data_IF_138624691113
#
_entry.id   IF_138624691113
#
_cell.length_a   1.000
_cell.length_b   1.000
_cell.length_c   1.000
_cell.angle_alpha   90.00
_cell.angle_beta   90.00
_cell.angle_gamma   90.00
#
_symmetry.space_group_name_H-M   'P 1'
#
loop_
_entity.id
_entity.type
_entity.pdbx_description
1 polymer ?
#
# COMPACT_ATOMS: atom_id res chain seq x y z
N UNK A 1 2.17 21.74 13.87
CA UNK A 1 3.66 21.67 13.39
C UNK A 1 3.87 20.45 12.33
N UNK A 2 4.41 20.17 11.41
CA UNK A 2 4.64 19.06 10.45
C UNK A 2 6.01 19.11 10.69
N UNK A 3 5.92 18.41 12.27
CA UNK A 3 7.65 17.69 12.13
C UNK A 3 8.29 16.68 11.42
N UNK A 4 6.97 16.00 11.41
CA UNK A 4 7.18 14.28 10.51
C UNK A 4 8.19 14.74 9.37
N UNK A 5 7.66 16.07 8.82
CA UNK A 5 8.46 15.65 7.21
C UNK A 5 9.86 16.26 7.44
N UNK A 6 10.36 16.48 9.09
CA UNK A 6 11.92 16.74 9.38
C UNK A 6 12.57 15.36 9.24
N UNK A 7 11.47 14.08 9.18
CA UNK A 7 12.22 13.03 9.33
C UNK A 7 12.96 11.97 8.40
N UNK A 8 13.78 11.72 8.23
CA UNK A 8 14.72 10.95 7.13
C UNK A 8 13.53 9.71 6.60
N UNK A 9 13.53 9.18 5.05
CA UNK A 9 12.47 8.38 4.71
C UNK A 9 13.12 7.66 3.89
N UNK A 10 13.30 6.12 4.29
CA UNK A 10 14.08 4.93 3.29
C UNK A 10 12.99 4.28 3.05
N UNK A 11 13.49 4.25 1.76
CA UNK A 11 12.80 3.28 0.94
C UNK A 11 13.19 1.81 1.59
N UNK A 12 12.43 0.89 1.64
CA UNK A 12 12.84 -0.26 2.44
C UNK A 12 12.86 -1.66 1.64
N UNK A 13 13.44 -2.62 1.05
CA UNK A 13 13.36 -3.30 0.65
C UNK A 13 12.71 -4.96 1.75
N UNK A 14 10.92 -5.19 1.20
CA UNK A 14 10.49 -6.12 2.21
C UNK A 14 10.64 -7.58 1.33
N UNK A 15 10.50 -7.52 -0.11
CA UNK A 15 11.04 -8.70 -0.60
C UNK A 15 11.42 -8.37 -1.92
N UNK A 16 12.28 -9.39 -2.49
CA UNK A 16 12.13 -9.80 -3.92
C UNK A 16 11.41 -10.50 -4.77
N UNK A 17 10.81 -10.59 -5.57
CA UNK A 17 9.79 -11.92 -6.42
C UNK A 17 10.76 -11.73 -7.86
N UNK A 18 10.35 -12.87 -8.58
CA UNK A 18 10.66 -13.51 -9.78
C UNK A 18 10.50 -12.27 -10.59
N UNK A 19 9.20 -11.56 -10.40
CA UNK A 19 8.49 -10.43 -11.46
C UNK A 19 8.62 -9.21 -10.77
N UNK A 20 8.68 -8.84 -9.74
CA UNK A 20 8.01 -8.07 -9.16
C UNK A 20 8.79 -7.72 -7.79
N UNK A 21 9.50 -6.40 -7.18
CA UNK A 21 10.12 -6.26 -6.06
C UNK A 21 9.09 -5.74 -5.42
N UNK A 22 8.80 -5.92 -4.06
CA UNK A 22 8.07 -4.79 -2.79
C UNK A 22 8.86 -4.41 -1.92
N UNK A 23 8.62 -3.09 -2.20
CA UNK A 23 9.29 -1.85 -1.30
C UNK A 23 8.14 -1.64 -0.36
N UNK A 24 8.91 -0.83 0.89
CA UNK A 24 8.04 0.48 1.69
C UNK A 24 8.52 1.41 2.06
N UNK A 25 8.01 2.47 2.63
CA UNK A 25 8.49 3.65 3.29
C UNK A 25 8.67 3.37 4.62
N UNK A 26 9.77 3.79 5.29
CA UNK A 26 10.03 3.64 6.38
C UNK A 26 10.37 4.78 6.93
N UNK A 27 9.93 5.29 7.95
CA UNK A 27 10.55 6.49 8.40
C UNK A 27 11.56 6.18 9.80
N UNK A 28 12.75 7.35 9.47
CA UNK A 28 13.51 6.99 10.84
C UNK A 28 12.97 6.87 12.09
N UNK A 29 13.70 6.45 13.17
CA UNK A 29 12.79 6.03 13.75
C UNK A 29 12.12 5.33 14.57
N UNK A 30 11.20 5.23 13.29
CA UNK A 30 10.24 4.36 13.64
C UNK A 30 9.96 2.49 13.76
N UNK A 31 9.65 1.88 14.50
CA UNK A 31 9.89 0.26 14.48
C UNK A 31 9.65 -0.43 12.95
N UNK A 32 8.69 -0.09 12.25
CA UNK A 32 8.06 -0.44 11.37
C UNK A 32 7.89 0.19 10.17
N UNK A 33 7.92 -0.46 8.86
CA UNK A 33 7.62 0.36 7.61
C UNK A 33 5.80 0.59 7.55
N UNK A 34 5.63 1.76 6.91
CA UNK A 34 3.98 1.52 6.25
C UNK A 34 3.02 0.72 6.11
N UNK A 35 3.84 -0.43 4.97
CA UNK A 35 2.99 -1.61 5.08
C UNK A 35 2.87 -2.32 6.40
N UNK A 36 4.23 -2.66 6.98
CA UNK A 36 4.01 -3.26 8.08
C UNK A 36 2.82 -2.66 9.55
N UNK A 37 3.00 -1.16 9.68
CA UNK A 37 2.12 -0.79 10.15
C UNK A 37 0.83 -1.03 9.64
N UNK A 38 0.26 -0.99 8.32
CA UNK A 38 -0.92 -1.64 8.15
C UNK A 38 -1.24 -2.91 8.53
N UNK A 39 -0.48 -4.10 8.25
CA UNK A 39 -0.50 -5.37 8.49
C UNK A 39 -1.02 -5.57 10.07
N UNK A 40 -0.15 -4.54 10.85
CA UNK A 40 -0.38 -4.66 12.23
C UNK A 40 -1.37 -4.36 12.96
N UNK A 41 -2.24 -2.50 12.30
CA UNK A 41 -3.45 -2.49 12.56
C UNK A 41 -4.44 -3.07 12.44
N UNK A 42 -4.17 -3.92 11.12
CA UNK A 42 -5.76 -4.60 10.82
C UNK A 42 -5.95 -6.05 10.36
N UNK A 43 -4.24 -6.84 11.22
CA UNK A 43 -4.50 -8.27 11.19
C UNK A 43 -5.39 -8.58 12.03
N UNK A 44 -5.84 -8.06 13.19
CA UNK A 44 -7.05 -8.82 14.07
C UNK A 44 -8.07 -8.87 14.08
N UNK A 45 -8.36 -7.59 13.36
CA UNK A 45 -9.98 -7.06 13.10
C UNK A 45 -10.04 -7.73 11.78
N UNK A 46 -9.35 -7.30 10.34
CA UNK A 46 -9.54 -7.98 9.47
C UNK A 46 -8.87 -8.92 8.82
N UNK A 47 -8.57 -10.12 9.43
CA UNK A 47 -7.72 -11.38 8.95
C UNK A 47 -7.82 -11.82 7.82
N UNK A 48 -9.12 -11.79 7.22
CA UNK A 48 -9.21 -12.54 5.95
C UNK A 48 -8.89 -11.80 4.39
N UNK A 49 -9.20 -10.49 5.29
CA UNK A 49 -8.93 -9.16 3.85
C UNK A 49 -7.33 -9.73 3.86
N UNK A 50 -7.15 -8.92 5.34
CA UNK A 50 -5.29 -9.37 5.24
C UNK A 50 -4.63 -10.44 4.30
N UNK A 51 -5.05 -11.52 4.68
CA UNK A 51 -4.78 -12.65 4.19
C UNK A 51 -4.85 -12.58 1.95
N UNK A 52 -5.79 -11.67 1.96
CA UNK A 52 -5.87 -11.74 0.41
C UNK A 52 -5.27 -10.91 -0.03
N UNK A 53 -5.03 -9.59 0.57
CA UNK A 53 -3.98 -8.52 -0.10
C UNK A 53 -2.62 -9.27 0.01
N UNK A 54 -2.22 -9.85 1.24
CA UNK A 54 -1.06 -10.36 0.84
C UNK A 54 -0.86 -11.74 -0.31
N UNK A 55 -1.80 -12.49 -0.43
CA UNK A 55 -1.93 -13.67 -1.41
C UNK A 55 -1.83 -12.71 -2.94
N UNK A 56 -2.50 -11.62 -3.03
CA UNK A 56 -2.93 -10.88 -4.08
C UNK A 56 -0.77 -10.31 -4.35
N UNK A 57 -0.53 -9.98 -3.03
CA UNK A 57 1.08 -9.56 -3.37
C UNK A 57 2.03 -10.46 -3.69
N UNK A 58 1.60 -11.82 -3.41
CA UNK A 58 2.44 -13.08 -3.47
C UNK A 58 2.01 -13.38 -5.58
N UNK A 59 0.67 -13.53 -5.39
CA UNK A 59 0.76 -13.71 -7.09
C UNK A 59 1.63 -12.49 -8.04
N UNK A 60 1.52 -11.46 -7.44
CA UNK A 60 1.79 -10.47 -8.41
C UNK A 60 3.57 -10.25 -8.40
N UNK A 61 4.09 -10.62 -7.29
CA UNK A 61 5.64 -10.79 -7.00
C UNK A 61 6.13 -11.93 -8.03
N UNK A 62 5.20 -13.21 -8.08
CA UNK A 62 5.15 -13.63 -8.77
C UNK A 62 5.46 -13.82 -10.52
N UNK A 63 4.13 -13.40 -10.71
CA UNK A 63 3.33 -13.23 -12.16
C UNK A 63 3.58 -12.22 -12.90
N UNK A 64 3.59 -10.96 -12.35
CA UNK A 64 3.69 -9.47 -12.77
C UNK A 64 2.50 -8.71 -12.11
N UNK A 65 2.94 -7.44 -12.51
CA UNK A 65 2.00 -6.61 -11.47
C UNK A 65 1.15 -6.01 -13.25
N UNK A 66 0.09 -6.50 -13.54
CA UNK A 66 -0.27 -6.79 -14.48
C UNK A 66 -1.44 -5.52 -13.56
N UNK A 67 -2.46 -4.79 -14.82
CA UNK A 67 -3.29 -3.81 -14.26
C UNK A 67 -4.55 -3.93 -13.79
N UNK A 68 -4.75 -5.37 -14.01
CA UNK A 68 -6.08 -5.65 -13.66
C UNK A 68 -6.08 -6.21 -11.89
N UNK A 69 -4.81 -6.50 -11.52
CA UNK A 69 -4.96 -6.11 -9.82
C UNK A 69 -4.45 -4.99 -8.91
N UNK A 70 -5.10 -3.99 -9.79
CA UNK A 70 -5.26 -2.68 -8.98
C UNK A 70 -6.37 -1.49 -9.60
N UNK A 71 -6.50 -0.69 -8.76
CA UNK A 71 -7.57 0.61 -8.69
C UNK A 71 -6.46 1.57 -8.92
N UNK A 72 -6.65 2.51 -9.81
CA UNK A 72 -6.58 4.02 -10.15
C UNK A 72 -6.43 5.11 -9.43
N UNK A 73 -6.48 4.94 -8.30
CA UNK A 73 -5.78 6.29 -7.35
C UNK A 73 -5.58 8.04 -8.11
N UNK A 74 -6.80 8.64 -8.52
CA UNK A 74 -6.39 9.96 -9.24
C UNK A 74 -5.90 9.38 -10.72
N UNK A 75 -5.14 10.33 -11.61
CA UNK A 75 -5.07 9.61 -13.07
C UNK A 75 -4.21 8.42 -12.95
N UNK A 76 -3.76 7.98 -14.44
CA UNK A 76 -2.71 6.42 -14.17
C UNK A 76 -1.57 7.73 -14.25
N UNK A 77 -1.56 8.84 -14.64
CA UNK A 77 -0.07 9.61 -14.73
C UNK A 77 0.87 9.17 -13.46
N UNK A 78 -0.38 9.49 -12.38
CA UNK A 78 0.44 9.62 -11.05
C UNK A 78 1.03 7.99 -10.35
N UNK A 79 0.50 6.88 -11.10
CA UNK A 79 1.01 5.93 -10.78
C UNK A 79 0.33 5.42 -9.16
N UNK A 80 0.11 6.12 -8.71
CA UNK A 80 -0.68 5.71 -7.39
C UNK A 80 -1.85 4.87 -7.45
N UNK A 81 -2.02 3.61 -6.80
CA UNK A 81 -2.85 2.57 -7.11
C UNK A 81 -3.45 1.94 -5.46
N UNK A 82 -4.04 1.48 -5.99
CA UNK A 82 -4.99 0.88 -4.30
C UNK A 82 -5.00 -0.72 -5.17
N UNK A 83 -4.72 -1.77 -3.61
CA UNK A 83 -5.45 -3.45 -4.20
C UNK A 83 -6.32 -3.32 -2.97
N UNK A 84 -7.37 -4.06 -3.55
CA UNK A 84 -7.40 -4.39 -4.86
C UNK A 84 -8.32 -4.23 -5.28
N UNK A 85 -8.57 -4.73 -7.05
CA UNK A 85 -9.14 -4.02 -7.97
C UNK A 85 -10.64 -4.03 -7.12
N UNK A 86 -11.50 -3.03 -8.31
CA UNK A 86 -12.66 -3.04 -8.24
C UNK A 86 -13.46 -4.45 -8.35
N UNK A 87 -13.25 -5.32 -8.78
CA UNK A 87 -13.97 -6.57 -8.69
C UNK A 87 -14.09 -7.59 -8.03
N UNK A 88 -12.86 -7.12 -6.53
CA UNK A 88 -13.51 -7.71 -5.59
C UNK A 88 -13.43 -7.23 -4.71
N UNK A 89 -14.33 -8.07 -3.29
CA UNK A 89 -15.09 -7.16 -2.17
C UNK A 89 -13.99 -7.65 -1.22
N UNK A 90 -13.46 -6.34 -0.29
CA UNK A 90 -12.26 -6.75 0.57
C UNK A 90 -13.06 -5.67 1.64
N UNK A 91 -12.74 -5.33 2.62
CA UNK A 91 -13.17 -3.97 3.51
C UNK A 91 -11.85 -3.33 3.50
N UNK A 92 -10.68 -3.78 3.21
CA UNK A 92 -9.54 -2.66 2.72
C UNK A 92 -9.33 -2.36 2.06
N UNK A 93 -8.38 -1.23 1.99
CA UNK A 93 -7.46 -0.55 0.73
C UNK A 93 -6.00 -0.27 1.12
N UNK A 94 -5.27 -1.15 0.23
CA UNK A 94 -3.65 -0.90 0.54
C UNK A 94 -3.17 0.06 -0.85
N UNK A 95 -2.81 1.34 -0.18
CA UNK A 95 -1.96 2.09 -1.23
C UNK A 95 -1.08 1.87 -1.96
N UNK A 96 -0.44 2.07 -3.18
CA UNK A 96 0.92 2.40 -3.44
C UNK A 96 1.05 2.77 -4.64
N UNK A 97 2.74 2.54 -5.47
CA UNK A 97 2.92 3.43 -6.27
C UNK A 97 3.49 2.10 -7.17
N UNK A 98 3.31 2.37 -8.20
CA UNK A 98 3.44 1.04 -9.42
C UNK A 98 4.88 1.31 -10.07
N UNK A 99 5.92 1.18 -9.89
CA UNK A 99 7.10 1.81 -10.82
C UNK A 99 7.36 0.63 -11.98
N UNK A 100 6.94 1.08 -13.57
CA UNK A 100 7.06 0.04 -14.54
C UNK A 100 6.74 -1.03 -14.23
N UNK A 101 5.79 -1.32 -13.49
CA UNK A 101 5.18 -2.73 -13.34
C UNK A 101 6.68 -3.51 -12.70
N UNK A 102 7.27 -3.78 -12.25
CA UNK A 102 8.59 -3.86 -11.51
C UNK A 102 9.03 -3.65 -10.12
N UNK A 103 8.32 -2.68 -9.66
CA UNK A 103 8.84 -2.57 -8.46
C UNK A 103 7.68 -1.44 -7.69
N UNK A 104 7.10 -2.06 -6.85
CA UNK A 104 5.71 -1.49 -5.92
C UNK A 104 6.56 -1.06 -4.78
N UNK A 105 5.72 -0.27 -4.30
CA UNK A 105 6.12 0.59 -3.19
C UNK A 105 4.78 0.87 -2.44
N UNK A 106 4.84 -0.13 -1.18
CA UNK A 106 3.77 -0.22 -0.83
C UNK A 106 3.82 0.50 0.46
N UNK A 107 2.53 1.76 0.74
CA UNK A 107 2.36 2.19 1.53
C UNK A 107 1.64 1.95 3.14
N UNK A 108 0.64 2.52 3.13
CA UNK A 108 -0.12 2.51 4.48
C UNK A 108 -1.82 2.47 3.34
N UNK A 109 -2.40 1.52 4.43
CA UNK A 109 -3.93 1.51 3.95
C UNK A 109 -5.22 2.12 4.32
N UNK A 110 -6.56 1.57 4.11
CA UNK A 110 -7.58 2.23 5.28
C UNK A 110 -8.23 1.34 4.57
N UNK A 111 -10.20 1.34 5.82
CA UNK A 111 -11.13 0.76 5.54
C UNK A 111 -11.82 1.38 4.20
N UNK A 112 -12.13 0.58 3.19
CA UNK A 112 -13.14 1.21 2.31
C UNK A 112 -14.17 2.09 2.71
N UNK A 113 -14.64 1.92 3.79
CA UNK A 113 -15.51 2.10 4.49
C UNK A 113 -15.33 4.07 4.03
N UNK A 114 -14.06 4.27 4.43
CA UNK A 114 -13.70 5.59 4.92
C UNK A 114 -14.12 6.10 2.86
N UNK A 115 -15.28 6.84 2.78
CA UNK A 115 -15.14 7.28 1.26
C UNK A 115 -14.36 8.08 0.49
N UNK A 116 -13.73 8.59 1.04
CA UNK A 116 -12.68 9.16 0.19
C UNK A 116 -11.09 9.87 0.62
N UNK A 117 -10.49 9.48 0.00
CA UNK A 117 -9.04 10.05 0.11
C UNK A 117 -9.06 11.27 0.74
N UNK A 118 -10.12 12.31 0.36
CA UNK A 118 -10.01 13.47 0.62
C UNK A 118 -10.58 13.58 2.14
N UNK A 119 -11.54 12.58 2.50
CA UNK A 119 -11.64 13.01 3.38
C UNK A 119 -10.94 12.58 4.93
N UNK A 120 -9.77 12.50 4.69
CA UNK A 120 -8.57 11.87 4.98
C UNK A 120 -7.53 12.83 5.61
N UNK A 121 -7.79 13.66 4.56
CA UNK A 121 -6.92 14.66 3.90
C UNK A 121 -6.47 15.81 5.51
N UNK A 122 -7.62 15.84 6.29
CA UNK A 122 -6.66 16.42 8.18
C UNK A 122 -5.76 15.82 8.45
N UNK A 123 -5.85 14.58 8.13
CA UNK A 123 -4.96 13.68 9.05
C UNK A 123 -3.26 14.04 8.15
N UNK A 124 -3.33 14.56 7.07
CA UNK A 124 -2.31 14.38 6.29
C UNK A 124 -1.74 15.99 6.65
N UNK A 125 -2.54 16.51 7.26
CA UNK A 125 -1.53 18.17 8.11
C UNK A 125 -1.03 18.24 9.07
N UNK A 126 -0.25 17.16 9.70
CA UNK A 126 0.38 17.09 10.80
C UNK A 126 -0.11 16.94 12.08
#
# INVERSE_FOLDING_TARGET
ECKDMERNLLIELLEDGDKVSLYSPHFEGEEYSEFEKFLLAYKDTYPDDVRQLVYRLDIIKRDGAADRHFRYEGTKRDRVMALPSHLETTSLRLYLLNIQAKILILGNGSLKTSATYQEDEHLHKC
#
